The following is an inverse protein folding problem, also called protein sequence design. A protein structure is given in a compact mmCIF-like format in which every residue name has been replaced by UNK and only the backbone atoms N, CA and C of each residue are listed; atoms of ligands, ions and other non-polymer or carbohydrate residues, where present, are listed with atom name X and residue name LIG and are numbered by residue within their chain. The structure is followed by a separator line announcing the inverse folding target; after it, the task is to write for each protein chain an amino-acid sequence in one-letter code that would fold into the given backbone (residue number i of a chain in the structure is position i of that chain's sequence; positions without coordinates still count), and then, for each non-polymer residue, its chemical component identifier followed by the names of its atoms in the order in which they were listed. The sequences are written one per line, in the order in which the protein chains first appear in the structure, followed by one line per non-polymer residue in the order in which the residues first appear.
data_IF_206342327038
#
_entry.id   IF_206342327038
#
_cell.length_a   1.000
_cell.length_b   1.000
_cell.length_c   1.000
_cell.angle_alpha   90.00
_cell.angle_beta   90.00
_cell.angle_gamma   90.00
#
_symmetry.space_group_name_H-M   'P 1'
#
loop_
_entity.id
_entity.type
_entity.pdbx_description
1 polymer ?
#
# COMPACT_ATOMS: atom_id res chain seq x y z
N UNK A 1 3.13 0.43 93.28
CA UNK A 1 4.05 -0.68 92.77
C UNK A 1 3.04 -1.69 91.90
N UNK A 2 3.13 -1.83 90.43
CA UNK A 2 3.72 -1.61 89.53
C UNK A 2 3.05 -1.56 88.16
N UNK A 3 3.46 -0.77 87.58
CA UNK A 3 2.97 -0.01 86.25
C UNK A 3 3.45 -0.96 84.68
N UNK A 4 2.46 -1.53 84.23
CA UNK A 4 2.84 -2.68 83.14
C UNK A 4 1.63 -1.95 82.03
N UNK A 5 2.46 -1.21 80.81
CA UNK A 5 2.13 -0.60 79.51
C UNK A 5 2.57 -1.78 78.67
N UNK A 6 1.20 -2.11 78.03
CA UNK A 6 0.99 -2.64 77.00
C UNK A 6 0.70 -2.00 75.92
N UNK A 7 2.41 -1.56 74.95
CA UNK A 7 2.08 -0.95 73.83
C UNK A 7 1.99 -2.22 72.34
N UNK A 8 0.85 -2.08 71.66
CA UNK A 8 0.85 -2.69 70.73
C UNK A 8 1.28 -2.04 69.04
N UNK A 9 2.19 -2.60 69.07
CA UNK A 9 3.33 -1.76 67.86
C UNK A 9 2.35 -2.56 66.89
N UNK A 10 1.58 -1.23 66.05
CA UNK A 10 1.30 -2.11 64.55
C UNK A 10 2.08 -1.58 63.68
N UNK A 11 3.26 -2.53 63.41
CA UNK A 11 4.59 -2.49 62.22
C UNK A 11 3.65 -2.66 60.89
N UNK A 12 3.72 -1.57 60.44
CA UNK A 12 3.81 -1.45 58.89
C UNK A 12 4.49 -1.98 57.73
N UNK A 13 3.80 -2.73 56.76
CA UNK A 13 4.16 -3.64 56.57
C UNK A 13 4.69 -2.70 54.85
N UNK A 14 5.66 -1.92 55.12
CA UNK A 14 5.74 -0.96 53.85
C UNK A 14 6.22 -1.78 52.78
N UNK A 15 5.65 -2.52 52.00
CA UNK A 15 6.29 -3.09 50.59
C UNK A 15 6.80 -1.86 49.37
N UNK A 16 7.58 -1.60 49.87
CA UNK A 16 8.88 -1.41 48.67
C UNK A 16 8.74 -1.65 47.43
N UNK A 17 7.62 -1.25 46.61
CA UNK A 17 7.77 -1.55 45.22
C UNK A 17 9.54 -1.27 44.53
N UNK A 18 10.29 -1.87 44.32
CA UNK A 18 11.45 -1.77 43.66
C UNK A 18 11.10 -1.43 42.65
N UNK A 19 11.36 -0.24 41.64
CA UNK A 19 11.12 0.23 40.20
C UNK A 19 11.94 -0.99 39.43
N UNK A 20 11.52 -1.93 38.64
CA UNK A 20 12.02 -2.92 37.66
C UNK A 20 13.46 -2.05 36.82
N UNK A 21 14.64 -2.11 37.28
CA UNK A 21 15.51 -1.84 36.33
C UNK A 21 15.46 -2.69 35.36
N UNK A 22 14.95 -2.28 34.35
CA UNK A 22 15.41 -2.33 32.69
C UNK A 22 16.71 -2.88 32.45
N UNK A 23 16.79 -4.22 32.78
CA UNK A 23 18.22 -4.77 32.72
C UNK A 23 18.93 -4.18 31.20
N UNK A 24 19.69 -3.72 30.77
CA UNK A 24 20.26 -3.36 29.94
C UNK A 24 20.65 -4.63 28.57
N UNK A 25 20.26 -4.69 27.63
CA UNK A 25 20.06 -6.35 26.97
C UNK A 25 21.85 -5.91 26.34
N UNK A 26 22.85 -5.24 26.92
CA UNK A 26 24.38 -5.45 26.94
C UNK A 26 24.60 -5.03 25.27
N UNK A 27 23.90 -5.13 24.63
CA UNK A 27 23.64 -4.38 22.98
C UNK A 27 23.97 -3.29 22.95
N UNK A 28 25.20 -2.29 22.54
CA UNK A 28 25.54 -1.08 22.24
C UNK A 28 26.75 -0.79 21.10
N UNK A 29 26.78 0.37 20.50
CA UNK A 29 27.66 0.83 20.27
C UNK A 29 27.98 0.53 18.54
N UNK A 30 26.62 0.14 17.99
CA UNK A 30 26.25 0.19 16.72
C UNK A 30 25.98 1.20 16.10
N UNK A 31 26.46 1.60 14.78
CA UNK A 31 25.94 2.98 14.04
C UNK A 31 24.67 3.17 13.98
N UNK A 32 24.23 4.36 13.01
CA UNK A 32 22.89 3.92 13.02
C UNK A 32 22.68 3.91 11.99
N UNK A 33 21.22 3.16 11.40
CA UNK A 33 20.96 3.07 10.20
C UNK A 33 20.54 3.72 9.54
N UNK A 34 21.48 3.40 8.10
CA UNK A 34 20.91 3.96 7.20
C UNK A 34 19.43 3.91 6.40
N UNK A 35 18.74 4.51 5.99
CA UNK A 35 17.81 4.50 4.75
C UNK A 35 17.59 5.10 3.50
N UNK A 36 18.08 4.38 2.47
CA UNK A 36 17.51 3.94 1.25
C UNK A 36 16.30 4.61 0.65
N UNK A 37 15.88 5.25 0.08
CA UNK A 37 14.01 4.86 -0.35
C UNK A 37 13.76 5.48 -1.92
N UNK A 38 13.52 4.74 -2.97
CA UNK A 38 13.59 4.66 -3.94
C UNK A 38 12.34 4.79 -4.69
N UNK A 39 12.11 5.68 -5.60
CA UNK A 39 10.40 5.72 -6.24
C UNK A 39 10.77 4.64 -7.44
N UNK A 40 9.42 3.79 -7.74
CA UNK A 40 9.30 3.36 -8.74
C UNK A 40 8.16 4.15 -9.62
N UNK A 41 8.39 4.20 -10.67
CA UNK A 41 7.62 4.38 -12.10
C UNK A 41 8.01 3.70 -13.28
N UNK A 42 7.52 2.35 -13.53
CA UNK A 42 8.00 1.33 -14.84
C UNK A 42 6.86 2.63 -15.61
N UNK A 43 8.12 2.98 -17.43
CA UNK A 43 7.00 3.52 -18.21
C UNK A 43 5.62 3.02 -18.74
N UNK A 44 4.52 3.84 -19.12
CA UNK A 44 3.66 3.18 -19.47
C UNK A 44 3.93 2.68 -20.72
N UNK A 45 3.00 1.14 -21.09
CA UNK A 45 2.88 0.61 -22.47
C UNK A 45 1.55 0.53 -22.56
N UNK A 46 1.32 0.59 -24.06
CA UNK A 46 0.02 0.41 -24.85
C UNK A 46 0.11 -0.94 -25.65
N UNK A 47 -1.39 -0.84 -25.11
CA UNK A 47 -1.63 -2.24 -25.46
C UNK A 47 -2.99 -2.41 -25.87
N UNK A 48 -3.59 -2.04 -27.20
CA UNK A 48 -5.12 -2.05 -27.98
C UNK A 48 -5.28 -3.36 -28.32
N UNK A 49 -4.71 -4.38 -28.17
CA UNK A 49 -4.97 -5.46 -28.70
C UNK A 49 -5.89 -6.78 -28.20
N UNK A 50 -6.95 -6.12 -27.22
CA UNK A 50 -7.64 -6.32 -26.55
C UNK A 50 -9.08 -6.27 -26.81
N UNK A 51 -10.05 -6.98 -27.31
CA UNK A 51 -11.59 -6.70 -27.39
C UNK A 51 -12.02 -6.34 -25.97
N UNK A 52 -13.08 -5.55 -26.13
CA UNK A 52 -14.06 -5.39 -24.83
C UNK A 52 -14.50 -6.21 -24.08
N UNK A 53 -14.66 -7.23 -24.25
CA UNK A 53 -15.69 -8.15 -23.66
C UNK A 53 -14.30 -9.20 -22.99
N UNK A 54 -12.53 -8.86 -23.61
CA UNK A 54 -11.57 -9.51 -22.93
C UNK A 54 -11.33 -8.28 -21.91
N UNK A 55 -11.11 -6.76 -21.66
CA UNK A 55 -11.15 -6.10 -21.05
C UNK A 55 -12.03 -5.76 -19.94
N UNK A 56 -13.32 -6.04 -20.49
CA UNK A 56 -14.11 -5.87 -19.22
C UNK A 56 -14.08 -7.28 -18.29
N UNK A 57 -13.54 -8.09 -18.37
CA UNK A 57 -13.15 -8.94 -17.33
C UNK A 57 -11.66 -9.26 -16.87
N UNK A 58 -11.02 -8.86 -17.54
CA UNK A 58 -9.80 -8.18 -16.94
C UNK A 58 -9.78 -7.74 -14.93
N UNK A 59 -8.59 -8.62 -14.29
CA UNK A 59 -8.72 -7.97 -12.77
C UNK A 59 -8.23 -6.40 -13.27
N UNK A 60 -8.41 -5.82 -11.47
CA UNK A 60 -7.85 -4.35 -11.49
C UNK A 60 -8.50 -3.27 -11.93
N UNK A 61 -9.73 -3.70 -12.45
CA UNK A 61 -11.10 -2.30 -12.45
C UNK A 61 -11.37 -2.46 -10.85
N UNK A 62 -11.39 -0.86 -10.67
CA UNK A 62 -11.55 0.13 -9.22
C UNK A 62 -13.16 -0.52 -9.05
N UNK A 63 -14.00 -1.22 -8.25
CA UNK A 63 -15.02 -1.17 -8.42
C UNK A 63 -15.46 0.39 -7.81
N UNK A 64 -16.73 0.91 -8.78
CA UNK A 64 -17.07 2.44 -8.92
C UNK A 64 -18.48 2.33 -9.25
N UNK A 65 -19.03 3.36 -8.83
CA UNK A 65 -20.66 3.81 -8.83
C UNK A 65 -21.30 2.94 -10.14
N UNK A 66 -20.67 2.69 -11.35
CA UNK A 66 -21.41 1.88 -12.48
C UNK A 66 -20.59 0.87 -12.83
N UNK A 67 -19.55 0.09 -11.79
CA UNK A 67 -19.24 -1.24 -12.03
C UNK A 67 -19.90 -1.97 -11.70
N UNK A 68 -21.06 -2.30 -12.32
CA UNK A 68 -22.19 -3.73 -12.23
C UNK A 68 -20.95 -4.92 -12.98
N UNK A 69 -21.67 -5.98 -12.45
CA UNK A 69 -21.57 -7.39 -13.26
C UNK A 69 -21.93 -7.30 -14.89
N UNK A 70 -22.84 -6.47 -15.28
CA UNK A 70 -22.58 -6.74 -16.99
C UNK A 70 -22.15 -4.72 -17.59
N UNK A 71 -21.16 -4.16 -16.46
CA UNK A 71 -20.58 -3.30 -17.05
C UNK A 71 -19.47 -3.10 -18.04
N UNK A 72 -19.74 -2.83 -19.44
CA UNK A 72 -18.55 -2.96 -20.28
C UNK A 72 -17.63 -1.75 -20.40
N UNK A 73 -16.36 -1.60 -20.63
CA UNK A 73 -15.06 -0.97 -20.09
C UNK A 73 -14.79 -0.94 -21.84
N UNK A 74 -14.89 0.62 -22.23
CA UNK A 74 -13.83 0.76 -23.74
C UNK A 74 -12.49 0.68 -23.51
N UNK A 75 -11.89 0.96 -22.20
CA UNK A 75 -10.43 1.20 -21.97
C UNK A 75 -10.01 0.82 -20.74
N UNK A 76 -9.05 0.61 -20.64
CA UNK A 76 -8.52 0.21 -18.79
C UNK A 76 -7.06 0.28 -18.42
N UNK A 77 -6.96 1.33 -17.77
CA UNK A 77 -5.37 1.35 -17.11
C UNK A 77 -5.30 0.17 -15.77
N UNK A 78 -4.26 -0.25 -16.57
CA UNK A 78 -3.91 -1.34 -14.95
C UNK A 78 -2.41 -1.25 -14.57
N UNK A 79 -2.60 -0.86 -13.00
CA UNK A 79 -1.16 -0.44 -12.44
C UNK A 79 -1.26 -1.23 -11.55
N UNK A 80 0.32 -2.51 -11.36
CA UNK A 80 0.89 -2.89 -10.68
C UNK A 80 1.75 -1.95 -9.79
N UNK A 81 1.54 -2.08 -8.58
CA UNK A 81 2.63 -1.17 -7.33
C UNK A 81 3.08 -2.12 -6.50
N UNK A 82 4.10 -2.08 -5.93
CA UNK A 82 4.59 -2.78 -4.73
C UNK A 82 5.84 -2.36 -4.54
N UNK A 83 6.59 -3.03 -2.98
CA UNK A 83 7.80 -3.19 -3.06
C UNK A 83 8.72 -3.89 -3.04
N UNK A 84 10.15 -3.40 -3.09
CA UNK A 84 11.29 -4.23 -2.76
C UNK A 84 12.32 -4.15 -1.53
N UNK A 85 12.97 -4.48 -0.63
CA UNK A 85 13.21 -4.24 0.46
C UNK A 85 14.57 -5.03 0.43
N UNK A 86 15.95 -4.59 1.19
CA UNK A 86 16.79 -5.23 1.35
C UNK A 86 17.39 -4.49 2.41
N UNK A 87 17.43 -5.20 3.56
CA UNK A 87 17.74 -5.09 5.14
C UNK A 87 19.35 -5.63 5.36
N UNK A 88 20.24 -5.09 5.88
CA UNK A 88 21.86 -5.59 5.75
C UNK A 88 21.76 -4.82 7.88
N UNK A 89 22.48 -5.79 8.42
CA UNK A 89 22.83 -5.78 9.82
C UNK A 89 24.01 -6.20 10.16
N UNK A 90 24.71 -5.68 11.39
CA UNK A 90 25.60 -5.85 11.78
C UNK A 90 25.99 -6.69 13.19
N UNK A 91 26.68 -7.58 13.18
CA UNK A 91 26.70 -8.50 14.45
C UNK A 91 27.33 -8.61 15.13
N UNK A 92 27.62 -8.65 16.35
CA UNK A 92 28.64 -8.71 17.35
C UNK A 92 28.49 -10.01 18.34
N UNK A 93 29.48 -11.00 18.52
CA UNK A 93 28.94 -12.06 19.69
C UNK A 93 29.36 -11.53 20.83
N UNK A 94 28.92 -12.46 21.44
CA UNK A 94 28.50 -12.04 23.00
C UNK A 94 29.68 -13.41 23.64
N UNK A 95 29.99 -13.25 24.79
CA UNK A 95 31.10 -14.36 25.37
C UNK A 95 29.98 -15.37 26.17
N UNK A 96 28.36 -15.16 25.89
CA UNK A 96 27.87 -16.20 26.85
C UNK A 96 27.04 -17.29 25.14
N UNK A 97 28.24 -16.90 24.35
CA UNK A 97 26.95 -17.29 22.61
C UNK A 97 25.95 -16.95 22.31
N UNK A 98 25.39 -15.63 22.95
CA UNK A 98 24.52 -15.02 22.01
C UNK A 98 25.46 -14.06 21.42
N UNK A 99 24.73 -13.58 20.79
CA UNK A 99 24.66 -12.13 19.18
C UNK A 99 23.75 -11.20 19.87
N UNK A 100 24.80 -9.90 19.60
CA UNK A 100 23.79 -8.66 19.34
C UNK A 100 23.58 -8.29 17.87
N UNK A 101 22.93 -7.67 17.41
CA UNK A 101 22.51 -7.20 16.22
C UNK A 101 21.73 -5.36 15.89
N UNK A 102 22.48 -5.48 14.93
CA UNK A 102 21.53 -3.74 14.61
C UNK A 102 21.33 -3.50 13.91
N UNK A 103 20.49 -3.10 12.34
CA UNK A 103 20.09 -2.92 11.09
C UNK A 103 21.21 -1.93 10.66
N UNK A 104 21.99 -1.73 9.75
CA UNK A 104 23.27 -0.89 9.31
C UNK A 104 22.71 -0.18 8.23
N UNK A 105 21.85 -1.16 6.97
CA UNK A 105 20.84 -0.41 6.20
C UNK A 105 20.11 -0.75 5.67
N UNK A 106 18.66 -0.11 5.61
CA UNK A 106 17.87 -0.20 5.10
C UNK A 106 17.61 -0.02 3.05
N UNK A 107 17.49 -0.50 1.92
CA UNK A 107 17.07 0.15 0.94
C UNK A 107 15.63 -0.95 0.53
N UNK A 108 14.71 0.55 0.30
CA UNK A 108 13.23 -0.14 -0.19
C UNK A 108 13.31 0.63 -1.69
N UNK A 109 12.57 0.02 -2.45
CA UNK A 109 11.91 0.60 -3.81
C UNK A 109 10.43 0.37 -3.83
N UNK A 110 9.87 1.33 -4.25
CA UNK A 110 8.38 1.65 -3.35
C UNK A 110 7.60 2.07 -4.80
N UNK A 111 6.63 1.80 -5.94
CA UNK A 111 6.06 2.47 -6.64
C UNK A 111 5.21 1.40 -7.81
N UNK A 112 4.86 2.08 -8.53
CA UNK A 112 4.15 1.29 -9.90
C UNK A 112 5.29 0.49 -10.82
N UNK A 113 5.03 -0.51 -10.79
CA UNK A 113 6.30 -1.57 -11.44
C UNK A 113 5.82 -2.06 -12.59
N UNK A 114 4.80 -1.67 -12.90
CA UNK A 114 4.19 -1.80 -14.54
C UNK A 114 2.77 -1.31 -14.43
N UNK A 115 2.75 -0.59 -15.85
CA UNK A 115 1.70 0.17 -16.07
C UNK A 115 1.37 0.35 -17.61
N UNK A 116 0.29 -0.09 -17.81
CA UNK A 116 -0.43 -0.70 -19.34
C UNK A 116 -1.73 0.00 -19.51
N UNK A 117 -2.20 0.90 -20.09
CA UNK A 117 -3.22 1.47 -20.86
C UNK A 117 -3.65 0.74 -21.70
N UNK A 118 -4.74 0.67 -22.09
CA UNK A 118 -5.90 -0.16 -22.97
C UNK A 118 -6.59 0.65 -23.78
N UNK A 119 -6.71 0.75 -24.98
CA UNK A 119 -8.53 0.67 -25.62
C UNK A 119 -9.06 -0.24 -26.41
N UNK A 120 -9.67 -0.32 -26.59
CA UNK A 120 -10.49 -1.86 -26.85
C UNK A 120 -10.08 -1.73 -28.41
N UNK A 121 -9.87 -2.94 -29.00
CA UNK A 121 -9.21 -2.98 -29.99
C UNK A 121 -10.38 -3.53 -31.04
N UNK A 122 -11.25 -2.97 -31.25
CA UNK A 122 -12.86 -2.61 -32.07
C UNK A 122 -12.73 -1.36 -32.26
N UNK A 123 -12.27 -0.43 -31.53
CA UNK A 123 -12.23 1.04 -31.45
C UNK A 123 -11.02 1.97 -32.65
N UNK A 124 -11.12 2.04 -33.71
CA UNK A 124 -10.35 2.32 -34.91
C UNK A 124 -9.24 3.26 -34.11
N UNK A 125 -7.97 2.96 -34.12
CA UNK A 125 -7.38 3.95 -33.93
C UNK A 125 -7.23 5.24 -34.43
N UNK A 126 -6.88 6.37 -33.11
CA UNK A 126 -7.06 7.39 -34.24
C UNK A 126 -8.52 8.41 -34.39
N UNK A 127 -9.62 7.53 -33.83
CA UNK A 127 -11.14 7.65 -34.33
C UNK A 127 -10.82 9.17 -33.32
N UNK A 128 -12.04 9.65 -33.37
CA UNK A 128 -12.77 10.56 -32.10
C UNK A 128 -13.08 9.72 -30.37
N UNK A 129 -13.36 8.74 -30.61
CA UNK A 129 -13.90 7.84 -29.44
C UNK A 129 -12.30 6.98 -28.99
N UNK A 130 -12.19 6.89 -29.62
CA UNK A 130 -10.12 6.38 -29.67
C UNK A 130 -9.69 7.21 -28.29
N UNK A 131 -9.60 8.31 -29.23
CA UNK A 131 -8.75 9.44 -28.25
C UNK A 131 -9.34 9.98 -27.11
N UNK A 132 -11.20 9.77 -26.45
CA UNK A 132 -11.58 10.26 -26.09
C UNK A 132 -11.11 8.59 -24.67
N UNK A 133 -11.63 8.11 -25.33
CA UNK A 133 -11.16 7.09 -24.45
C UNK A 133 -9.76 6.66 -23.74
N UNK A 134 -9.16 7.13 -24.54
CA UNK A 134 -7.15 7.28 -23.97
C UNK A 134 -7.28 8.07 -23.51
N UNK A 135 -7.79 9.43 -23.49
CA UNK A 135 -7.39 10.66 -22.72
C UNK A 135 -8.36 10.31 -21.40
N UNK A 136 -9.35 9.64 -21.36
CA UNK A 136 -9.89 9.23 -20.08
C UNK A 136 -9.43 8.20 -18.97
N UNK A 137 -8.40 7.20 -20.30
CA UNK A 137 -7.61 5.74 -19.01
C UNK A 137 -6.60 6.90 -18.95
N UNK A 138 -5.88 8.45 -19.30
CA UNK A 138 -4.56 8.57 -18.91
C UNK A 138 -5.01 9.61 -17.76
N UNK A 139 -6.33 9.59 -17.50
CA UNK A 139 -6.78 10.49 -15.91
C UNK A 139 -6.39 9.39 -15.02
N UNK A 140 -6.84 8.24 -15.41
CA UNK A 140 -6.19 7.39 -13.69
C UNK A 140 -4.70 6.74 -14.20
N UNK A 141 -4.06 7.27 -14.55
CA UNK A 141 -2.04 7.52 -14.70
C UNK A 141 -2.22 8.73 -13.98
N UNK A 142 -2.64 9.95 -13.83
CA UNK A 142 -2.23 10.91 -13.37
C UNK A 142 -2.56 10.97 -12.27
N UNK A 143 -3.76 10.05 -12.06
CA UNK A 143 -4.13 9.93 -10.30
C UNK A 143 -3.18 9.04 -9.82
N UNK A 144 -2.41 7.96 -9.85
CA UNK A 144 -1.62 6.96 -9.40
C UNK A 144 -0.29 7.58 -9.38
N UNK A 145 -0.20 8.74 -10.46
CA UNK A 145 1.21 9.47 -10.12
C UNK A 145 1.35 10.53 -9.37
N UNK A 146 0.10 11.06 -9.29
CA UNK A 146 0.13 12.17 -8.10
C UNK A 146 -0.18 11.80 -6.76
N UNK A 147 -0.55 10.87 -6.41
CA UNK A 147 -0.85 9.63 -5.55
C UNK A 147 0.78 9.25 -4.60
N UNK A 148 1.41 8.64 -5.62
CA UNK A 148 2.48 8.13 -5.36
C UNK A 148 3.57 9.00 -4.98
N UNK A 149 3.45 10.55 -5.75
CA UNK A 149 4.03 11.43 -5.43
C UNK A 149 3.86 12.50 -4.32
N UNK A 150 2.60 12.29 -3.94
CA UNK A 150 2.47 12.82 -2.19
C UNK A 150 2.92 12.29 -1.33
N UNK A 151 2.44 10.86 -1.32
CA UNK A 151 2.88 9.64 -0.67
C UNK A 151 4.23 9.37 -0.14
N UNK A 152 5.15 9.85 -1.25
CA UNK A 152 6.63 8.89 -0.88
C UNK A 152 7.12 9.98 0.37
N UNK A 153 6.80 11.00 0.66
CA UNK A 153 7.51 12.01 2.17
C UNK A 153 7.25 11.06 2.56
N UNK A 154 5.73 10.51 3.02
CA UNK A 154 5.25 10.25 4.28
C UNK A 154 6.06 8.88 4.64
N UNK A 155 5.66 8.04 3.68
CA UNK A 155 6.41 6.74 3.60
C UNK A 155 7.88 6.71 4.10
N UNK A 156 8.55 8.09 3.61
CA UNK A 156 9.92 8.26 4.34
C UNK A 156 10.18 8.65 6.00
N UNK A 157 8.95 9.23 5.99
CA UNK A 157 8.85 9.54 7.79
C UNK A 157 8.28 8.48 8.12
N UNK A 158 7.43 7.85 8.21
CA UNK A 158 7.36 6.05 8.58
C UNK A 158 8.68 5.04 8.83
N UNK A 159 9.05 5.24 7.57
CA UNK A 159 10.05 4.43 7.91
C UNK A 159 11.28 4.49 8.83
N UNK A 160 11.53 6.10 8.73
CA UNK A 160 12.40 6.70 9.77
C UNK A 160 12.15 6.79 11.59
N UNK A 161 11.03 6.65 11.17
CA UNK A 161 10.39 6.69 13.13
C UNK A 161 10.69 5.07 12.86
N UNK A 162 10.10 4.33 12.17
CA UNK A 162 9.81 2.98 12.61
C UNK A 162 12.11 2.73 13.29
N UNK A 163 12.84 2.96 12.42
CA UNK A 163 14.27 2.94 12.16
C UNK A 163 14.75 3.69 14.09
N UNK A 164 14.30 5.02 14.34
CA UNK A 164 14.65 5.67 15.14
C UNK A 164 14.01 4.58 16.43
N UNK A 165 12.82 3.91 16.29
CA UNK A 165 12.51 2.84 17.20
C UNK A 165 12.82 1.64 17.71
N UNK A 166 14.30 1.26 16.49
CA UNK A 166 14.45 0.27 16.72
C UNK A 166 15.94 0.52 17.76
N UNK A 167 15.71 -0.50 19.01
CA UNK A 167 16.82 -0.84 19.51
C UNK A 167 17.88 -1.99 19.13
N UNK A 168 19.19 -2.19 19.30
CA UNK A 168 19.83 -3.31 19.24
C UNK A 168 19.20 -4.74 19.38
N UNK A 169 19.46 -5.64 19.15
CA UNK A 169 18.46 -7.05 19.57
C UNK A 169 19.37 -8.07 19.81
N UNK A 170 19.14 -8.63 21.06
CA UNK A 170 20.24 -10.25 21.43
C UNK A 170 19.46 -10.96 21.14
N UNK A 171 20.42 -11.81 20.69
CA UNK A 171 19.58 -13.36 19.85
C UNK A 171 20.64 -14.57 19.77
N UNK A 172 20.12 -15.36 20.54
CA UNK A 172 21.03 -16.56 19.70
C UNK A 172 20.97 -17.72 19.05
N UNK A 173 21.32 -16.81 17.80
CA UNK A 173 21.09 -16.79 16.57
C UNK A 173 21.79 -15.70 15.53
N UNK A 174 22.33 -15.46 14.63
CA UNK A 174 22.37 -13.97 13.72
C UNK A 174 21.23 -14.29 13.28
N UNK A 175 20.57 -15.60 12.69
CA UNK A 175 19.09 -15.49 12.24
C UNK A 175 18.31 -15.06 12.52
N UNK A 176 18.18 -15.30 13.74
CA UNK A 176 16.70 -15.15 14.63
C UNK A 176 16.97 -13.60 15.05
N UNK A 177 18.02 -12.73 15.22
CA UNK A 177 18.41 -11.66 15.45
C UNK A 177 17.72 -11.09 13.75
N UNK A 178 18.42 -11.29 12.56
CA UNK A 178 17.84 -10.60 11.33
C UNK A 178 16.53 -10.52 11.48
N UNK A 179 15.96 -12.22 11.45
CA UNK A 179 14.39 -12.33 11.90
C UNK A 179 13.52 -10.79 13.05
N UNK A 180 14.50 -10.42 13.64
CA UNK A 180 13.70 -9.59 14.59
C UNK A 180 14.21 -8.14 13.90
N UNK A 181 14.85 -7.63 13.46
CA UNK A 181 15.30 -6.60 13.03
C UNK A 181 14.44 -6.56 11.93
N UNK A 182 14.32 -7.63 10.66
CA UNK A 182 13.13 -7.04 9.47
C UNK A 182 11.47 -7.13 10.29
N UNK A 183 11.15 -7.63 11.04
CA UNK A 183 9.41 -7.78 11.53
C UNK A 183 8.52 -6.57 11.69
N UNK A 184 9.35 -5.48 12.61
CA UNK A 184 8.84 -3.72 12.35
C UNK A 184 8.91 -3.68 11.16
N UNK A 185 9.47 -3.44 10.51
CA UNK A 185 9.95 -3.15 8.82
C UNK A 185 8.63 -3.66 7.79
N UNK A 186 8.76 -4.66 8.05
CA UNK A 186 7.62 -5.80 7.19
C UNK A 186 5.96 -5.17 7.58
N UNK A 187 6.53 -5.49 8.83
CA UNK A 187 4.87 -4.40 9.08
C UNK A 187 4.82 -3.59 8.96
N UNK A 188 5.54 -2.52 9.03
CA UNK A 188 5.14 -1.00 8.94
C UNK A 188 4.99 -0.82 7.24
N UNK A 189 5.63 -1.44 6.44
CA UNK A 189 5.67 -1.52 4.86
C UNK A 189 3.84 -2.36 4.93
N UNK A 190 3.85 -3.08 5.26
CA UNK A 190 2.36 -4.03 5.21
C UNK A 190 1.34 -2.72 4.99
N UNK A 191 1.35 -1.97 6.05
CA UNK A 191 0.36 -0.91 6.29
C UNK A 191 0.29 0.43 5.29
N UNK A 192 1.37 0.69 5.63
CA UNK A 192 1.60 1.62 4.36
C UNK A 192 1.12 1.04 2.96
N UNK A 193 1.21 -0.39 2.17
CA UNK A 193 1.01 -0.70 1.23
C UNK A 193 -0.98 -0.48 1.22
N UNK A 194 -1.50 -1.01 2.38
CA UNK A 194 -2.85 -1.05 2.18
C UNK A 194 -3.30 0.16 2.72
N UNK A 195 -2.95 0.84 3.25
CA UNK A 195 -2.96 2.50 3.32
C UNK A 195 -3.14 3.06 1.86
N UNK A 196 -2.10 2.96 1.09
CA UNK A 196 -1.99 3.51 -0.48
C UNK A 196 -3.11 2.94 -0.90
N UNK A 197 -3.06 1.45 -1.33
CA UNK A 197 -4.04 1.24 -1.88
C UNK A 197 -5.70 1.67 -1.64
N UNK A 198 -5.88 1.98 -0.30
CA UNK A 198 -7.10 2.67 -0.18
C UNK A 198 -7.35 3.74 -0.51
N UNK A 199 -6.53 4.89 -0.54
CA UNK A 199 -6.82 5.71 -0.93
C UNK A 199 -6.66 5.88 -2.62
N UNK A 200 -5.62 4.79 -2.84
CA UNK A 200 -5.73 4.91 -4.56
C UNK A 200 -6.81 4.60 -5.02
N UNK A 201 -8.12 3.21 -4.80
CA UNK A 201 -9.03 3.08 -4.91
C UNK A 201 -9.88 4.61 -4.87
N UNK A 202 -9.94 5.12 -3.75
CA UNK A 202 -10.83 6.09 -3.41
C UNK A 202 -10.52 7.08 -4.53
N UNK A 203 -9.49 7.01 -5.31
CA UNK A 203 -9.10 8.58 -6.15
C UNK A 203 -9.46 7.82 -7.19
N UNK A 204 -9.21 6.50 -8.07
CA UNK A 204 -9.54 6.40 -8.73
C UNK A 204 -10.83 6.05 -9.00
N UNK A 205 -11.65 5.84 -8.26
CA UNK A 205 -13.15 5.81 -8.20
C UNK A 205 -14.43 7.68 -8.68
N UNK A 206 -13.52 8.04 -8.29
CA UNK A 206 -13.72 9.60 -8.56
C UNK A 206 -13.54 9.98 -9.95
N UNK A 207 -12.66 9.34 -10.88
CA UNK A 207 -12.41 9.05 -12.16
C UNK A 207 -13.45 8.62 -12.69
N UNK A 208 -14.07 7.63 -12.66
CA UNK A 208 -15.20 6.70 -13.11
C UNK A 208 -16.52 6.95 -12.48
N UNK A 209 -16.87 8.12 -12.72
CA UNK A 209 -18.53 8.61 -12.35
C UNK A 209 -19.49 8.62 -13.07
N UNK A 210 -20.58 8.81 -12.71
CA UNK A 210 -22.14 8.24 -14.09
C UNK A 210 -21.94 9.37 -14.79
N UNK A 211 -21.68 10.94 -14.42
CA UNK A 211 -21.76 12.01 -15.15
C UNK A 211 -20.59 11.87 -16.46
N UNK A 212 -19.36 10.98 -15.85
CA UNK A 212 -18.23 10.79 -17.07
C UNK A 212 -18.47 9.60 -18.19
N UNK A 213 -18.92 8.76 -18.10
CA UNK A 213 -19.68 7.76 -18.55
C UNK A 213 -20.81 8.38 -19.52
N UNK A 214 -22.14 8.95 -19.28
CA UNK A 214 -22.99 9.49 -19.82
C UNK A 214 -22.36 10.58 -21.10
N UNK A 215 -20.67 11.39 -20.82
CA UNK A 215 -20.19 11.97 -21.26
C UNK A 215 -19.87 11.28 -22.82
N UNK A 216 -18.81 10.37 -22.48
CA UNK A 216 -18.41 9.73 -22.98
C UNK A 216 -19.65 8.67 -24.04
N UNK A 217 -20.39 8.44 -23.88
CA UNK A 217 -21.62 8.00 -24.17
C UNK A 217 -22.45 8.43 -25.36
N UNK A 218 -22.02 10.10 -25.25
CA UNK A 218 -22.56 11.22 -26.25
C UNK A 218 -21.59 12.00 -26.82
N UNK A 219 -20.37 12.26 -26.61
CA UNK A 219 -19.41 12.71 -27.59
C UNK A 219 -19.11 12.04 -28.87
N UNK A 220 -18.55 12.26 -30.15
CA UNK A 220 -17.96 11.28 -31.24
C UNK A 220 -19.57 11.20 -32.11
N UNK A 221 -20.54 12.04 -31.61
CA UNK A 221 -22.01 11.73 -32.37
C UNK A 221 -22.23 10.02 -31.55
N UNK A 222 -21.82 9.93 -30.47
CA UNK A 222 -22.19 8.57 -29.55
C UNK A 222 -22.38 7.40 -29.91
N UNK A 223 -20.83 7.42 -31.13
CA UNK A 223 -19.99 6.59 -31.81
C UNK A 223 -20.19 4.99 -30.11
N UNK A 224 -19.78 5.52 -28.78
CA UNK A 224 -19.54 4.50 -28.05
C UNK A 224 -20.34 3.44 -27.69
N UNK A 225 -22.28 3.90 -28.23
CA UNK A 225 -23.37 2.70 -28.48
C UNK A 225 -23.26 1.99 -29.55
N UNK A 226 -22.40 1.87 -30.50
CA UNK A 226 -21.97 0.67 -31.07
C UNK A 226 -21.28 0.20 -30.87
N UNK A 227 -20.78 0.14 -29.73
CA UNK A 227 -19.72 -1.21 -29.16
C UNK A 227 -19.89 -1.04 -27.60
N UNK A 228 -20.91 -0.72 -27.16
CA UNK A 228 -21.58 -1.04 -25.49
C UNK A 228 -22.85 -1.70 -25.81
N UNK A 229 -23.08 -2.83 -25.53
CA UNK A 229 -24.40 -3.51 -25.38
C UNK A 229 -25.97 -2.73 -25.22
N UNK A 230 -26.54 -3.18 -26.44
CA UNK A 230 -27.79 -2.40 -25.87
C UNK A 230 -28.50 -2.52 -24.88
N UNK A 231 -28.97 -1.58 -24.42
CA UNK A 231 -30.02 -1.78 -23.04
C UNK A 231 -30.82 -3.80 -23.47
N UNK A 232 -30.97 -3.81 -22.73
CA UNK A 232 -32.10 -5.06 -22.66
C UNK A 232 -33.11 -4.90 -22.55
N UNK A 233 -34.13 -4.61 -23.98
CA UNK A 233 -35.10 -4.12 -24.07
C UNK A 233 -36.15 -4.44 -22.55
N UNK A 234 -36.46 -3.57 -22.01
CA UNK A 234 -37.75 -3.77 -21.05
C UNK A 234 -38.62 -4.41 -21.13
N UNK A 235 -38.56 -5.86 -21.34
CA UNK A 235 -40.12 -6.49 -21.81
C UNK A 235 -40.63 -5.77 -21.58
N UNK A 236 -41.77 -5.01 -22.38
CA UNK A 236 -43.08 -3.84 -22.21
C UNK A 236 -43.64 -5.48 -21.84
N UNK A 237 -44.03 -5.40 -20.58
CA UNK A 237 -45.34 -6.49 -19.83
C UNK A 237 -46.21 -6.07 -21.08
N UNK A 238 -46.43 -6.61 -21.64
CA UNK A 238 -47.68 -7.41 -22.67
C UNK A 238 -48.81 -7.59 -21.56
N UNK A 239 -49.77 -6.54 -21.45
CA UNK A 239 -50.80 -6.65 -21.02
C UNK A 239 -51.39 -8.40 -20.91
N UNK A 240 -51.99 -8.75 -19.74
CA UNK A 240 -52.66 -9.67 -18.95
C UNK A 240 -53.53 -9.48 -17.90
#
# INVERSE_FOLDING_TARGET
MTVRLLFLSLLGLLLAAMPAAAQSNGCGGFPPTKLTLDTVLAPIKRDDSLSIAQLTRLPGRTPGPVSTADSHVLGLTQARYGEQSQVQALFKSMGDGTYCASASSLTISFGFQQRIVHVAGEIPAGSCLHGEVLAHEMRHVAVDEALLNETMPQIRSRLEQVIDGMAPVRSRSQAQAMAAIRRPLESAMRRIMQEFGRERDRRQAKVDTVEEYERVSRVCNGEAREYLPKPAARRAMQRG
#
